data_IF_229481991326
#
_entry.id   IF_229481991326
#
_cell.length_a   1.000
_cell.length_b   1.000
_cell.length_c   1.000
_cell.angle_alpha   90.00
_cell.angle_beta   90.00
_cell.angle_gamma   90.00
#
_symmetry.space_group_name_H-M   'P 1'
#
loop_
_entity.id
_entity.type
_entity.pdbx_description
1 polymer ?
#
# COMPACT_ATOMS: atom_id res chain seq x y z
N UNK A 1 34.04 5.00 -4.66
CA UNK A 1 33.30 4.65 -5.80
C UNK A 1 32.47 2.87 -5.47
N UNK A 2 31.89 3.04 -4.17
CA UNK A 2 31.11 1.95 -3.40
C UNK A 2 30.12 2.45 -2.56
N UNK A 3 28.99 1.85 -2.35
CA UNK A 3 27.92 1.80 -1.21
C UNK A 3 26.94 2.56 -1.60
N UNK A 4 25.95 2.55 -2.84
CA UNK A 4 24.92 2.73 -2.10
C UNK A 4 23.99 1.44 -1.50
N UNK A 5 24.40 1.06 -0.25
CA UNK A 5 23.23 0.30 0.58
C UNK A 5 21.87 0.91 0.19
N UNK A 6 21.25 0.85 -0.17
CA UNK A 6 19.59 1.15 0.29
C UNK A 6 19.69 -0.02 1.53
N UNK A 7 19.88 0.66 2.70
CA UNK A 7 19.08 0.06 3.96
C UNK A 7 17.21 0.29 4.15
N UNK A 8 16.34 -0.21 4.68
CA UNK A 8 15.13 0.37 4.93
C UNK A 8 15.01 2.01 5.87
N UNK A 9 16.65 2.23 5.98
CA UNK A 9 16.02 3.61 6.61
C UNK A 9 16.20 4.20 5.71
N UNK A 10 15.23 5.71 6.01
CA UNK A 10 15.11 6.87 5.89
C UNK A 10 14.36 7.11 4.61
N UNK A 11 13.76 6.20 4.23
CA UNK A 11 12.31 7.09 3.30
C UNK A 11 12.09 7.22 4.22
N UNK A 12 11.86 8.84 4.21
CA UNK A 12 11.30 10.09 5.43
C UNK A 12 10.31 9.36 5.58
N UNK A 13 9.99 8.37 7.04
CA UNK A 13 8.77 8.43 7.28
C UNK A 13 7.40 8.89 7.20
N UNK A 14 6.74 8.01 5.97
CA UNK A 14 5.71 8.67 4.99
C UNK A 14 4.86 8.91 5.77
N UNK A 15 4.15 10.12 6.44
CA UNK A 15 3.13 10.03 7.57
C UNK A 15 1.93 9.09 7.21
N UNK A 16 1.43 9.43 5.67
CA UNK A 16 0.45 8.27 4.74
C UNK A 16 0.93 6.50 5.22
N UNK A 17 2.08 6.03 4.79
CA UNK A 17 2.28 5.04 5.14
C UNK A 17 2.00 4.50 6.30
N UNK A 18 2.24 5.25 7.82
CA UNK A 18 2.54 4.49 8.85
C UNK A 18 0.51 4.51 9.02
N UNK A 19 0.24 5.62 8.59
CA UNK A 19 -1.55 5.06 9.01
C UNK A 19 -2.60 4.10 7.94
N UNK A 20 -1.83 4.28 7.32
CA UNK A 20 -1.93 3.18 6.06
C UNK A 20 -1.49 1.85 6.25
N UNK A 21 -0.49 1.84 7.33
CA UNK A 21 0.53 0.72 7.97
C UNK A 21 -0.55 0.22 9.02
N UNK A 22 -1.27 1.10 9.49
CA UNK A 22 -2.63 0.30 10.59
C UNK A 22 -4.17 0.16 9.80
N UNK A 23 -4.26 0.83 8.42
CA UNK A 23 -5.58 0.94 7.66
C UNK A 23 -5.49 -0.08 6.91
N UNK A 24 -4.17 -0.47 6.53
CA UNK A 24 -3.52 -1.46 5.60
C UNK A 24 -2.80 -3.04 6.09
N UNK A 25 -2.96 -3.36 7.25
CA UNK A 25 -2.29 -4.03 7.99
C UNK A 25 -3.00 -5.46 7.51
N UNK A 26 -3.16 -5.99 6.33
CA UNK A 26 -3.83 -6.79 5.62
C UNK A 26 -5.01 -6.31 5.82
N UNK A 27 -5.77 -5.87 4.19
CA UNK A 27 -7.42 -6.05 4.43
C UNK A 27 -8.43 -7.43 4.34
N UNK A 28 -7.41 -8.47 5.18
CA UNK A 28 -7.80 -9.70 5.50
C UNK A 28 -7.06 -9.96 6.76
N UNK A 29 -6.81 -9.24 7.44
CA UNK A 29 -5.60 -9.41 8.70
C UNK A 29 -5.62 -8.60 9.75
N UNK A 30 -6.11 -7.46 9.54
CA UNK A 30 -6.89 -6.56 10.17
C UNK A 30 -8.23 -7.04 11.17
N UNK A 31 -8.16 -6.90 12.46
CA UNK A 31 -9.66 -7.00 12.66
C UNK A 31 -10.65 -6.22 12.66
N UNK A 32 -10.17 -4.76 12.68
CA UNK A 32 -10.66 -3.79 12.48
C UNK A 32 -11.50 -3.04 11.09
N UNK A 33 -10.52 -3.74 10.29
CA UNK A 33 -11.15 -3.48 8.99
C UNK A 33 -12.55 -4.48 8.05
N UNK A 34 -11.72 -5.58 8.79
CA UNK A 34 -12.84 -6.48 8.92
C UNK A 34 -14.12 -6.71 9.72
N UNK A 35 -14.45 -5.75 10.82
CA UNK A 35 -15.17 -5.52 11.50
C UNK A 35 -15.73 -4.15 10.54
N UNK A 36 -15.16 -3.11 10.00
CA UNK A 36 -15.80 -2.21 9.08
C UNK A 36 -16.52 -2.61 7.96
N UNK A 37 -15.81 -3.78 7.48
CA UNK A 37 -16.63 -4.47 6.37
C UNK A 37 -18.32 -5.40 6.89
N UNK A 38 -17.99 -5.48 8.39
CA UNK A 38 -19.52 -5.95 9.16
C UNK A 38 -20.40 -4.86 9.36
N UNK A 39 -19.52 -3.95 9.60
CA UNK A 39 -20.39 -2.48 10.07
C UNK A 39 -21.08 -1.20 8.83
N UNK A 40 -21.39 -2.07 7.99
CA UNK A 40 -22.18 -1.72 6.66
C UNK A 40 -21.61 -0.50 6.08
N UNK A 41 -21.70 -0.50 4.76
CA UNK A 41 -21.26 0.71 3.87
C UNK A 41 -21.25 2.49 3.89
N UNK A 42 -21.88 2.50 5.06
CA UNK A 42 -21.88 4.16 5.51
C UNK A 42 -20.53 4.24 6.40
N UNK A 43 -20.95 3.13 7.23
CA UNK A 43 -19.35 2.98 8.32
C UNK A 43 -17.62 3.12 7.61
N UNK A 44 -17.94 1.83 6.63
CA UNK A 44 -16.55 2.20 5.60
C UNK A 44 -16.81 3.52 4.92
N UNK A 45 -17.28 4.51 4.27
CA UNK A 45 -17.07 5.25 3.49
C UNK A 45 -16.32 6.54 4.75
N UNK A 46 -17.32 6.19 5.64
CA UNK A 46 -17.07 8.12 6.60
C UNK A 46 -15.28 7.61 7.26
N UNK A 47 -15.08 6.13 7.71
CA UNK A 47 -13.78 5.78 8.00
C UNK A 47 -12.63 5.95 7.04
N UNK A 48 -12.97 5.46 5.51
CA UNK A 48 -12.25 6.35 4.77
C UNK A 48 -11.88 7.15 4.40
N UNK A 49 -13.01 8.22 4.45
CA UNK A 49 -12.78 9.71 4.33
C UNK A 49 -12.05 10.20 5.66
N UNK A 50 -12.06 9.51 6.60
CA UNK A 50 -11.45 9.76 8.10
C UNK A 50 -9.96 10.03 7.53
N UNK A 51 -9.44 8.85 7.08
CA UNK A 51 -8.21 8.50 6.71
C UNK A 51 -7.27 9.20 5.37
N UNK A 52 -8.62 9.69 4.48
CA UNK A 52 -7.98 11.09 3.66
C UNK A 52 -7.98 12.25 4.17
N UNK A 53 -8.85 12.48 5.16
CA UNK A 53 -8.60 13.75 5.82
C UNK A 53 -7.71 14.05 6.59
N UNK A 54 -7.47 13.07 7.22
CA UNK A 54 -6.01 12.97 8.37
C UNK A 54 -4.52 12.59 7.55
N UNK A 55 -4.70 12.54 6.26
CA UNK A 55 -3.47 12.39 5.08
C UNK A 55 -3.53 13.80 4.56
N UNK A 56 -4.29 14.34 4.34
CA UNK A 56 -4.94 16.06 3.49
C UNK A 56 -4.29 17.00 4.32
N UNK A 57 -4.49 16.60 5.78
CA UNK A 57 -3.83 17.86 6.82
C UNK A 57 -1.98 17.89 6.70
N UNK A 58 -1.60 16.30 6.57
CA UNK A 58 0.05 15.75 6.65
C UNK A 58 0.71 16.69 5.57
N UNK A 59 -0.78 16.56 4.27
CA UNK A 59 0.21 16.78 3.12
C UNK A 59 0.75 18.62 3.15
N UNK A 60 1.91 18.89 2.37
CA UNK A 60 2.80 19.78 2.65
C UNK A 60 2.87 20.28 1.07
N UNK A 61 2.27 20.81 -0.12
CA UNK A 61 1.97 21.02 -0.99
C UNK A 61 3.68 21.96 -0.84
N UNK A 62 4.36 21.55 -1.94
CA UNK A 62 5.40 22.36 -2.73
C UNK A 62 4.57 23.44 -3.37
N UNK A 63 4.74 24.80 -2.91
CA UNK A 63 3.82 26.02 -3.73
C UNK A 63 4.69 26.31 -5.05
N UNK A 64 5.46 26.07 -5.50
CA UNK A 64 6.45 26.52 -6.53
C UNK A 64 5.81 25.19 -7.25
N UNK A 65 5.28 24.18 -7.29
CA UNK A 65 4.66 22.86 -7.85
C UNK A 65 2.88 23.27 -8.20
N UNK A 66 3.19 23.69 -9.55
CA UNK A 66 1.22 23.86 -9.97
C UNK A 66 0.51 22.45 -9.52
N UNK A 67 0.90 21.22 -9.93
CA UNK A 67 -0.04 20.11 -9.88
C UNK A 67 -0.34 19.75 -8.30
N UNK A 68 0.67 20.53 -6.95
CA UNK A 68 0.76 19.89 -6.03
C UNK A 68 -0.18 20.82 -5.38
N UNK A 69 -0.02 22.22 -6.06
CA UNK A 69 -1.02 23.36 -5.27
C UNK A 69 -2.38 22.78 -5.82
N UNK A 70 -2.97 22.56 -6.81
CA UNK A 70 -4.38 22.30 -7.87
C UNK A 70 -4.58 21.26 -6.52
N UNK A 71 -3.85 20.05 -6.59
CA UNK A 71 -4.42 18.80 -5.47
C UNK A 71 -4.55 19.31 -4.12
N UNK A 72 -4.08 20.29 -3.42
CA UNK A 72 -3.92 20.84 -1.82
C UNK A 72 -5.05 21.83 -2.27
N UNK A 73 -5.62 22.73 -2.93
CA UNK A 73 -7.02 23.55 -2.75
C UNK A 73 -8.10 22.34 -3.24
N UNK A 74 -8.25 21.59 -4.53
CA UNK A 74 -9.22 20.35 -4.77
C UNK A 74 -9.38 20.04 -3.44
N UNK A 75 -8.29 19.15 -2.39
CA UNK A 75 -8.72 18.35 -1.32
C UNK A 75 -9.24 19.41 -0.23
N UNK A 76 -8.98 20.73 0.11
CA UNK A 76 -9.39 21.44 0.67
C UNK A 76 -10.70 21.21 0.64
N UNK A 77 -11.14 21.65 -0.51
CA UNK A 77 -12.59 22.03 -0.96
C UNK A 77 -13.32 20.39 -0.58
N UNK A 78 -12.76 19.41 -1.05
CA UNK A 78 -13.28 18.01 -0.84
C UNK A 78 -13.52 17.92 0.53
N UNK A 79 -12.61 18.23 1.59
CA UNK A 79 -13.01 18.30 3.09
C UNK A 79 -13.74 18.81 3.86
N UNK A 80 -13.86 20.46 2.92
CA UNK A 80 -14.37 21.09 3.93
C UNK A 80 -15.91 21.02 4.37
N UNK A 81 -16.07 20.78 4.98
CA UNK A 81 -17.72 20.80 5.71
C UNK A 81 -18.22 19.19 4.99
N UNK A 82 -17.24 18.03 5.21
CA UNK A 82 -17.73 16.83 5.12
C UNK A 82 -18.44 16.92 3.32
N UNK A 83 -17.36 17.51 2.25
CA UNK A 83 -18.22 17.80 1.01
C UNK A 83 -17.61 16.74 -0.01
N UNK A 84 -16.95 15.61 0.03
CA UNK A 84 -17.08 14.66 -0.42
C UNK A 84 -17.70 13.43 -0.10
N UNK A 85 -18.05 13.41 1.58
CA UNK A 85 -19.39 12.52 2.01
C UNK A 85 -19.96 12.77 1.92
N UNK A 86 -20.96 14.35 1.68
CA UNK A 86 -22.29 14.67 1.08
C UNK A 86 -22.17 14.07 -0.24
N UNK A 87 -21.63 14.25 -0.87
CA UNK A 87 -21.48 14.31 -2.89
C UNK A 87 -21.35 12.43 -2.68
N UNK A 88 -21.06 11.43 -1.74
CA UNK A 88 -21.56 10.22 -1.89
C UNK A 88 -22.63 9.76 -0.92
N UNK A 89 -23.09 10.42 0.17
CA UNK A 89 -24.47 9.95 0.76
C UNK A 89 -25.58 10.97 0.33
N UNK A 90 -25.69 12.13 0.31
CA UNK A 90 -27.12 12.81 0.30
C UNK A 90 -27.65 12.82 -0.95
N UNK A 91 -28.64 12.49 -1.21
CA UNK A 91 -29.22 12.84 -2.33
C UNK A 91 -29.86 13.86 -2.84
N UNK A 92 -30.39 14.41 -3.92
CA UNK A 92 -30.50 15.55 -4.49
C UNK A 92 -31.19 16.78 -3.29
N UNK A 93 -31.55 16.47 -2.39
CA UNK A 93 -32.22 17.03 -1.19
C UNK A 93 -31.11 18.48 -0.43
N UNK A 94 -29.89 18.29 -0.61
CA UNK A 94 -28.80 19.09 -0.26
C UNK A 94 -28.24 19.68 -1.63
N UNK A 95 -28.69 21.23 -1.59
CA UNK A 95 -27.37 21.88 -2.39
C UNK A 95 -25.89 21.83 -2.00
N UNK A 96 -25.24 20.54 -2.76
CA UNK A 96 -23.94 20.53 -2.38
C UNK A 96 -23.34 21.39 -3.38
N UNK A 97 -22.21 22.13 -2.50
CA UNK A 97 -21.47 23.25 -3.25
C UNK A 97 -20.73 22.87 -4.48
N UNK A 98 -20.72 23.56 -5.76
CA UNK A 98 -20.17 23.45 -6.87
C UNK A 98 -18.48 23.29 -7.03
N UNK A 99 -17.70 23.72 -5.64
CA UNK A 99 -16.69 23.43 -5.32
C UNK A 99 -16.50 22.42 -5.12
N UNK A 100 -17.40 21.15 -4.93
CA UNK A 100 -17.20 20.04 -4.79
C UNK A 100 -16.88 19.29 -5.90
N UNK A 101 -18.08 19.30 -6.88
CA UNK A 101 -17.76 18.91 -8.31
C UNK A 101 -16.32 19.20 -8.83
N UNK A 102 -16.33 20.91 -9.00
CA UNK A 102 -15.16 21.20 -9.70
C UNK A 102 -13.86 21.04 -8.75
N UNK A 103 -13.81 20.51 -6.97
CA UNK A 103 -12.47 19.86 -7.02
C UNK A 103 -12.60 18.32 -7.70
N UNK A 104 -13.72 17.43 -8.22
CA UNK A 104 -13.42 15.99 -8.50
C UNK A 104 -12.88 16.36 -9.77
N UNK A 105 -13.70 17.07 -10.97
CA UNK A 105 -13.47 17.25 -11.96
C UNK A 105 -11.30 17.30 -12.25
N UNK A 106 -11.34 18.52 -11.04
CA UNK A 106 -9.27 18.95 -11.39
C UNK A 106 -8.80 18.13 -10.92
N UNK A 107 -9.08 17.15 -9.54
CA UNK A 107 -8.35 16.05 -9.31
C UNK A 107 -8.51 14.41 -10.40
N UNK A 108 -9.38 14.34 -11.23
CA UNK A 108 -9.45 13.49 -12.50
C UNK A 108 -8.99 13.83 -13.55
N UNK A 109 -9.00 15.27 -14.10
CA UNK A 109 -8.38 15.90 -15.29
C UNK A 109 -6.54 15.81 -14.93
N UNK A 110 -5.95 16.11 -13.47
CA UNK A 110 -4.59 15.92 -13.01
C UNK A 110 -4.15 14.35 -12.95
N UNK A 111 -4.91 13.09 -12.56
CA UNK A 111 -4.52 12.06 -12.52
C UNK A 111 -4.71 11.43 -13.52
N UNK A 112 -5.14 12.17 -15.17
CA UNK A 112 -5.12 11.69 -16.69
C UNK A 112 -3.97 12.88 -16.77
N UNK A 113 -3.54 13.04 -16.45
CA UNK A 113 -2.20 13.81 -17.02
C UNK A 113 -0.87 13.23 -17.47
N UNK A 114 -0.76 12.66 -18.73
CA UNK A 114 0.64 11.95 -18.98
C UNK A 114 1.69 12.67 -18.00
N UNK A 115 2.25 13.73 -18.13
CA UNK A 115 3.40 14.28 -17.71
C UNK A 115 3.51 13.77 -16.71
N UNK A 116 2.42 13.94 -15.90
CA UNK A 116 1.98 13.69 -14.34
C UNK A 116 2.99 12.37 -13.68
N UNK A 117 2.51 11.50 -14.63
CA UNK A 117 2.60 9.88 -14.69
C UNK A 117 3.80 9.44 -15.19
N UNK A 118 5.03 10.20 -16.60
CA UNK A 118 6.00 10.31 -16.14
C UNK A 118 6.98 10.68 -15.20
N UNK A 119 6.63 11.60 -14.54
CA UNK A 119 7.38 12.20 -13.60
C UNK A 119 7.17 11.12 -11.88
N UNK A 120 7.85 11.14 -11.54
CA UNK A 120 8.42 10.31 -10.15
C UNK A 120 7.15 10.00 -9.29
N UNK A 121 5.86 9.60 -9.91
CA UNK A 121 4.62 9.43 -9.66
C UNK A 121 4.61 8.46 -8.38
N UNK A 122 5.26 7.12 -8.22
CA UNK A 122 5.72 6.40 -7.54
C UNK A 122 6.47 7.08 -6.26
N UNK A 123 6.85 8.54 -5.88
CA UNK A 123 6.96 9.02 -4.75
C UNK A 123 6.24 10.28 -4.90
N UNK A 124 5.36 10.93 -5.87
CA UNK A 124 4.63 11.73 -5.10
C UNK A 124 3.22 11.78 -4.46
N UNK A 125 3.45 12.55 -2.98
CA UNK A 125 2.39 11.98 -2.23
C UNK A 125 0.78 12.87 -2.73
N UNK A 126 0.99 13.62 -3.57
CA UNK A 126 -0.44 14.46 -4.03
C UNK A 126 -1.10 13.31 -5.22
N UNK A 127 -0.29 12.66 -5.96
CA UNK A 127 -0.63 11.86 -6.50
C UNK A 127 -1.82 10.24 -5.61
N UNK A 128 -1.08 10.47 -4.21
CA UNK A 128 -1.45 9.15 -4.00
C UNK A 128 -2.52 9.40 -2.76
N UNK A 129 -2.67 10.76 -2.37
CA UNK A 129 -4.08 11.46 -2.25
C UNK A 129 -5.10 11.39 -3.10
N UNK A 130 -4.55 11.60 -4.22
CA UNK A 130 -5.95 12.13 -5.38
C UNK A 130 -6.27 10.66 -5.30
N UNK A 131 -5.62 9.44 -6.32
CA UNK A 131 -5.54 8.25 -6.32
C UNK A 131 -6.75 7.78 -5.11
N UNK A 132 -6.87 8.26 -4.03
CA UNK A 132 -7.28 7.49 -2.58
C UNK A 132 -9.04 8.09 -2.92
N UNK A 133 -8.99 9.21 -3.08
CA UNK A 133 -9.96 9.84 -3.42
C UNK A 133 -11.04 10.09 -4.61
N UNK A 134 -10.33 9.15 -5.30
CA UNK A 134 -10.85 8.56 -6.66
C UNK A 134 -11.29 7.47 -6.42
N UNK A 135 -10.80 6.81 -5.99
CA UNK A 135 -11.11 5.49 -5.42
C UNK A 135 -12.36 5.31 -4.66
N UNK A 136 -12.14 6.27 -3.33
CA UNK A 136 -13.80 6.23 -2.76
C UNK A 136 -14.77 6.85 -4.02
N UNK A 137 -14.63 7.40 -4.42
CA UNK A 137 -15.67 7.69 -5.60
C UNK A 137 -16.42 6.33 -6.52
N UNK A 138 -14.87 5.99 -7.04
CA UNK A 138 -15.45 4.80 -7.74
C UNK A 138 -16.25 4.03 -6.72
N UNK A 139 -15.79 3.49 -5.43
CA UNK A 139 -16.03 2.00 -4.56
C UNK A 139 -17.39 2.76 -4.37
N UNK A 140 -17.70 3.81 -3.98
CA UNK A 140 -18.88 4.18 -3.00
C UNK A 140 -19.71 5.34 -3.82
N UNK A 141 -19.13 5.47 -4.71
CA UNK A 141 -20.05 6.70 -5.57
C UNK A 141 -20.88 6.01 -7.32
N UNK A 142 -20.17 5.24 -8.21
CA UNK A 142 -19.82 4.78 -9.47
C UNK A 142 -21.13 3.48 -8.92
N UNK A 143 -19.93 2.34 -8.19
CA UNK A 143 -20.44 0.89 -7.97
C UNK A 143 -22.12 1.06 -7.37
N UNK A 144 -22.33 1.31 -6.43
CA UNK A 144 -23.65 1.85 -5.59
C UNK A 144 -24.67 2.56 -6.31
N UNK A 145 -24.88 2.25 -8.18
CA UNK A 145 -25.59 3.46 -8.71
C UNK A 145 -25.41 4.81 -8.16
N UNK A 146 -25.32 5.90 -8.99
CA UNK A 146 -24.81 7.28 -8.85
C UNK A 146 -25.61 8.02 -7.71
N UNK A 147 -25.37 7.79 -6.84
CA UNK A 147 -26.08 8.27 -5.98
C UNK A 147 -26.80 9.71 -5.64
N UNK A 148 -25.76 10.66 -6.69
CA UNK A 148 -25.75 11.96 -6.29
C UNK A 148 -25.98 12.75 -7.94
N UNK A 149 -26.02 13.86 -7.95
CA UNK A 149 -25.83 14.80 -9.55
C UNK A 149 -24.22 15.01 -9.70
N UNK A 150 -23.78 15.08 -8.59
CA UNK A 150 -22.01 15.53 -8.50
C UNK A 150 -21.41 14.18 -9.03
N UNK A 151 -21.81 13.31 -8.38
CA UNK A 151 -21.50 12.13 -9.09
C UNK A 151 -21.62 11.37 -10.34
N UNK A 152 -23.06 11.95 -10.57
CA UNK A 152 -23.48 11.68 -11.94
C UNK A 152 -22.56 12.80 -12.92
N UNK A 153 -22.31 13.54 -12.94
CA UNK A 153 -21.89 14.41 -13.28
C UNK A 153 -20.19 14.07 -14.02
N UNK A 154 -19.56 13.31 -12.81
CA UNK A 154 -18.20 13.17 -13.02
C UNK A 154 -17.77 11.74 -13.34
N UNK A 155 -19.46 11.33 -13.67
CA UNK A 155 -19.00 9.44 -13.63
C UNK A 155 -18.56 9.44 -15.22
N UNK A 156 -19.00 10.07 -15.94
CA UNK A 156 -18.09 9.65 -17.71
C UNK A 156 -16.40 10.05 -18.05
N UNK A 157 -16.16 10.72 -16.78
CA UNK A 157 -14.89 11.23 -16.32
C UNK A 157 -13.69 10.05 -16.08
N UNK A 158 -14.41 8.82 -15.72
CA UNK A 158 -13.36 7.60 -14.94
C UNK A 158 -13.70 6.57 -16.16
N UNK A 159 -12.76 7.15 -16.95
CA UNK A 159 -12.55 5.96 -18.08
C UNK A 159 -11.43 5.15 -17.85
N UNK A 160 -10.95 4.20 -19.08
CA UNK A 160 -10.39 3.07 -18.30
C UNK A 160 -8.85 3.80 -18.30
N UNK A 161 -8.49 4.74 -18.54
CA UNK A 161 -7.08 5.46 -18.29
C UNK A 161 -7.04 5.95 -16.87
N UNK A 162 -8.01 6.26 -16.05
CA UNK A 162 -8.29 6.50 -14.39
C UNK A 162 -8.48 5.26 -14.24
N UNK A 163 -9.20 4.44 -14.43
CA UNK A 163 -9.01 3.09 -13.85
C UNK A 163 -7.72 2.35 -13.85
N UNK A 164 -7.36 1.76 -14.86
CA UNK A 164 -6.35 1.32 -14.90
C UNK A 164 -4.82 1.89 -14.23
N UNK A 165 -4.49 2.78 -13.76
CA UNK A 165 -3.70 3.99 -12.93
C UNK A 165 -4.47 4.03 -11.27
N UNK A 166 -5.49 4.11 -11.28
CA UNK A 166 -5.81 3.25 -9.57
C UNK A 166 -5.76 2.52 -9.79
N UNK A 167 -5.85 0.94 -10.09
CA UNK A 167 -5.58 -0.25 -10.26
C UNK A 167 -4.19 -0.26 -10.18
N UNK A 168 -2.85 0.58 -10.76
CA UNK A 168 -1.61 0.37 -10.83
C UNK A 168 -0.98 0.53 -9.11
N UNK A 169 -1.75 1.86 -9.03
CA UNK A 169 -1.66 2.46 -7.47
C UNK A 169 -2.02 1.80 -6.26
N UNK A 170 -2.62 0.81 -6.16
CA UNK A 170 -3.24 -0.28 -4.86
C UNK A 170 -2.19 -1.45 -5.04
N UNK A 171 -2.45 -1.51 -6.24
CA UNK A 171 -1.49 -2.88 -6.60
C UNK A 171 -0.02 -2.49 -6.09
N UNK A 172 0.62 -1.31 -6.20
CA UNK A 172 1.58 -1.32 -6.23
C UNK A 172 1.69 -1.12 -4.19
N UNK A 173 0.80 -0.34 -3.84
CA UNK A 173 0.69 -0.07 -2.78
C UNK A 173 0.76 -1.77 -1.14
N UNK A 174 -0.48 -2.48 -1.94
CA UNK A 174 -0.02 -4.12 -1.62
C UNK A 174 1.08 -4.94 -1.51
N UNK A 175 1.44 -4.94 -2.60
CA UNK A 175 2.63 -5.31 -3.18
C UNK A 175 4.05 -5.23 -2.01
N UNK A 176 4.20 -3.40 -2.19
CA UNK A 176 5.20 -3.04 -1.26
C UNK A 176 5.08 -3.15 0.16
N UNK A 177 3.68 -3.67 0.54
CA UNK A 177 3.19 -3.69 2.21
C UNK A 177 3.34 -4.88 2.08
N UNK A 178 2.94 -6.24 1.56
CA UNK A 178 3.02 -7.73 1.51
C UNK A 178 4.80 -7.63 1.83
N UNK A 179 5.80 -7.15 1.26
CA UNK A 179 7.43 -7.51 1.38
C UNK A 179 7.66 -6.64 2.96
N UNK A 180 7.09 -5.85 2.95
CA UNK A 180 7.41 -5.34 4.28
C UNK A 180 6.89 -5.87 5.58
N UNK A 181 5.60 -6.46 5.66
CA UNK A 181 5.35 -7.56 6.34
C UNK A 181 6.09 -8.71 6.35
N UNK A 182 6.45 -9.24 5.47
CA UNK A 182 7.41 -10.71 5.66
C UNK A 182 8.58 -10.36 6.09
N UNK A 183 9.15 -8.92 5.45
CA UNK A 183 10.58 -8.51 6.52
C UNK A 183 10.51 -8.48 7.37
N UNK A 184 9.51 -7.80 8.16
CA UNK A 184 9.07 -7.64 9.17
C UNK A 184 9.30 -8.17 10.39
N UNK A 185 8.44 -9.55 9.83
CA UNK A 185 7.93 -11.10 10.42
C UNK A 185 9.43 -11.37 10.54
N UNK A 186 9.65 -11.82 9.48
CA UNK A 186 11.60 -12.19 9.49
C UNK A 186 12.20 -11.88 10.43
N UNK A 187 12.41 -10.22 10.82
CA UNK A 187 13.35 -9.82 11.83
C UNK A 187 12.77 -9.89 13.61
N UNK A 188 11.65 -10.21 13.48
CA UNK A 188 10.81 -10.01 14.81
C UNK A 188 10.22 -10.91 15.76
N UNK A 189 9.69 -11.66 14.40
CA UNK A 189 8.66 -13.02 15.12
C UNK A 189 9.19 -14.18 14.11
N UNK A 190 9.87 -14.56 13.37
CA UNK A 190 10.56 -15.91 12.92
C UNK A 190 11.58 -16.52 14.43
N UNK A 191 11.46 -17.79 13.85
CA UNK A 191 10.40 -18.75 13.28
C UNK A 191 9.35 -19.27 14.28
N UNK A 192 8.43 -19.41 13.25
CA UNK A 192 6.74 -19.92 13.84
C UNK A 192 6.84 -20.73 15.58
N UNK A 193 8.07 -21.93 14.90
CA UNK A 193 8.08 -22.85 16.14
C UNK A 193 8.77 -22.16 17.80
N UNK A 194 9.22 -20.78 17.61
CA UNK A 194 9.66 -20.41 18.71
C UNK A 194 8.02 -19.97 19.67
N UNK A 195 6.69 -20.05 18.79
CA UNK A 195 5.72 -19.60 19.46
C UNK A 195 4.87 -20.85 20.32
N UNK A 196 4.04 -20.16 21.55
CA UNK A 196 3.47 -21.32 22.09
C UNK A 196 2.26 -21.84 21.82
N UNK A 197 2.39 -23.50 21.51
CA UNK A 197 0.93 -23.69 20.87
C UNK A 197 0.93 -23.42 19.51
N UNK A 198 1.67 -23.56 18.67
CA UNK A 198 1.97 -23.77 17.10
C UNK A 198 2.49 -24.43 16.23
N UNK A 199 1.66 -25.52 15.18
CA UNK A 199 2.36 -27.00 14.76
C UNK A 199 3.93 -26.40 13.97
N UNK A 200 4.38 -27.40 14.66
CA UNK A 200 6.49 -27.01 14.27
C UNK A 200 6.19 -27.49 12.66
N UNK A 201 6.15 -26.59 11.93
CA UNK A 201 7.30 -26.59 10.91
C UNK A 201 8.27 -26.47 10.68
N UNK A 202 9.49 -26.58 10.46
CA UNK A 202 11.00 -26.55 10.81
C UNK A 202 10.98 -25.31 9.92
N UNK A 203 12.28 -24.02 10.56
CA UNK A 203 12.39 -23.06 9.91
C UNK A 203 12.98 -22.98 9.00
N UNK A 204 13.61 -23.71 8.17
CA UNK A 204 14.04 -24.09 6.86
C UNK A 204 12.77 -24.52 5.79
N UNK A 205 12.16 -25.39 6.54
CA UNK A 205 10.85 -25.67 5.26
C UNK A 205 9.96 -24.09 5.32
N UNK A 206 10.02 -23.17 6.55
CA UNK A 206 9.09 -22.23 6.93
C UNK A 206 9.73 -20.87 5.58
N UNK A 207 11.06 -20.90 5.51
CA UNK A 207 12.10 -20.17 4.77
C UNK A 207 11.38 -20.42 3.09
N UNK A 208 11.40 -21.72 2.90
CA UNK A 208 10.64 -21.88 1.59
C UNK A 208 9.59 -21.60 1.12
N UNK A 209 8.58 -21.82 2.12
CA UNK A 209 7.25 -21.19 2.10
C UNK A 209 7.56 -20.06 1.56
N UNK A 210 7.92 -19.23 2.95
CA UNK A 210 7.58 -17.69 2.58
C UNK A 210 8.62 -17.44 1.02
N UNK A 211 9.63 -18.16 0.83
CA UNK A 211 10.53 -18.10 -0.46
C UNK A 211 9.70 -18.22 -1.84
N UNK A 212 8.43 -19.13 -2.02
CA UNK A 212 7.92 -19.66 -2.85
C UNK A 212 6.60 -18.65 -2.97
N UNK A 213 5.86 -18.03 -1.68
CA UNK A 213 5.25 -16.75 -1.59
C UNK A 213 5.75 -15.67 -2.26
N UNK A 214 6.88 -15.01 -2.05
CA UNK A 214 7.32 -13.92 -2.42
C UNK A 214 7.64 -14.34 -4.35
N UNK A 215 8.03 -15.47 -4.78
CA UNK A 215 7.89 -15.88 -5.89
C UNK A 215 6.65 -15.51 -7.19
N UNK A 216 5.51 -16.43 -5.93
CA UNK A 216 4.23 -16.86 -7.17
C UNK A 216 2.96 -15.86 -6.51
N UNK A 217 3.31 -14.24 -5.73
CA UNK A 217 2.53 -13.66 -4.97
C UNK A 217 1.26 -13.26 -5.96
N UNK A 218 0.39 -13.59 -5.79
CA UNK A 218 -1.21 -13.24 -6.84
C UNK A 218 -0.85 -11.59 -7.15
N UNK A 219 -0.39 -11.07 -6.06
CA UNK A 219 -0.46 -9.36 -6.04
C UNK A 219 0.45 -9.25 -6.98
N UNK A 220 1.99 -9.69 -7.07
CA UNK A 220 2.97 -9.35 -7.70
C UNK A 220 2.57 -9.55 -9.24
N UNK A 221 1.96 -11.17 -9.43
CA UNK A 221 1.53 -11.22 -10.77
C UNK A 221 0.63 -10.31 -11.24
N UNK A 222 -0.38 -9.75 -10.54
CA UNK A 222 -1.46 -8.62 -11.06
C UNK A 222 -0.58 -7.29 -11.35
N UNK A 223 0.28 -6.88 -10.54
CA UNK A 223 1.23 -5.87 -10.37
C UNK A 223 1.70 -5.77 -11.53
N UNK A 224 2.90 -6.90 -12.35
CA UNK A 224 3.22 -7.02 -13.50
C UNK A 224 2.50 -6.96 -14.61
N UNK A 225 1.36 -7.36 -14.41
CA UNK A 225 0.26 -7.63 -16.02
C UNK A 225 -0.29 -5.90 -16.42
N UNK A 226 -0.56 -5.69 -14.82
CA UNK A 226 -1.15 -3.97 -15.00
C UNK A 226 0.05 -3.24 -15.56
N UNK A 227 1.25 -3.25 -15.20
CA UNK A 227 2.54 -2.01 -15.78
C UNK A 227 2.11 -2.46 -17.19
N UNK A 228 2.11 -3.48 -17.63
CA UNK A 228 2.51 -4.02 -19.18
C UNK A 228 1.16 -3.29 -19.95
N UNK A 229 0.38 -3.58 -19.35
CA UNK A 229 -1.19 -2.53 -20.22
C UNK A 229 -0.80 -1.55 -20.22
N UNK A 230 -0.12 -0.45 -19.68
CA UNK A 230 -0.07 1.13 -19.53
C UNK A 230 1.34 1.56 -20.01
N UNK A 231 0.88 2.07 -21.03
CA UNK A 231 1.78 2.25 -22.44
C UNK A 231 2.40 3.62 -22.45
N UNK A 232 2.40 3.97 -20.99
CA UNK A 232 2.94 5.95 -20.76
C UNK A 232 3.93 5.78 -19.52
N UNK A 233 3.77 4.40 -18.84
CA UNK A 233 4.70 4.53 -17.66
C UNK A 233 6.41 4.04 -17.94
N UNK A 234 7.55 4.36 -17.48
CA UNK A 234 8.77 3.86 -17.18
C UNK A 234 8.41 2.27 -16.92
N UNK A 235 8.24 1.12 -17.87
CA UNK A 235 7.93 -0.12 -17.27
C UNK A 235 9.01 -0.90 -16.28
N UNK A 236 10.54 -0.20 -17.26
CA UNK A 236 11.25 -0.64 -16.67
C UNK A 236 11.65 -0.36 -15.02
N UNK A 237 11.50 1.03 -15.09
CA UNK A 237 11.57 1.79 -13.50
C UNK A 237 10.71 1.09 -12.46
N UNK A 238 9.33 0.65 -12.93
CA UNK A 238 8.29 0.64 -11.97
C UNK A 238 8.41 -1.35 -11.98
N UNK A 239 9.05 -1.98 -12.97
CA UNK A 239 9.79 -3.64 -12.66
C UNK A 239 11.18 -3.67 -11.48
N UNK A 240 11.81 -2.60 -11.83
CA UNK A 240 13.11 -2.62 -10.88
C UNK A 240 12.77 -2.04 -9.70
N UNK A 241 11.86 -1.20 -9.41
CA UNK A 241 11.42 -0.91 -8.15
C UNK A 241 10.90 -2.03 -6.85
N UNK A 242 10.52 -3.34 -7.99
CA UNK A 242 9.67 -4.25 -7.32
C UNK A 242 11.09 -5.18 -6.85
N UNK A 243 11.83 -5.55 -8.49
CA UNK A 243 12.80 -6.46 -8.12
C UNK A 243 13.68 -6.29 -6.78
N UNK A 244 13.95 -4.93 -6.92
CA UNK A 244 14.96 -4.09 -5.35
C UNK A 244 14.46 -4.79 -4.24
N UNK A 245 13.14 -4.81 -4.66
CA UNK A 245 12.42 -5.10 -3.02
C UNK A 245 12.40 -6.21 -2.78
N UNK A 246 11.84 -7.40 -3.49
CA UNK A 246 11.97 -8.77 -3.91
C UNK A 246 13.86 -9.20 -3.34
N UNK A 247 14.32 -8.62 -4.32
CA UNK A 247 15.89 -9.19 -4.29
C UNK A 247 16.23 -8.90 -2.71
N UNK A 248 16.29 -7.45 -2.18
CA UNK A 248 16.27 -7.51 -0.48
C UNK A 248 15.30 -8.87 0.18
N UNK A 249 14.27 -8.48 0.47
CA UNK A 249 13.69 -9.94 1.19
C UNK A 249 14.82 -11.24 0.79
N UNK A 250 14.61 -11.48 -0.23
CA UNK A 250 15.53 -12.51 -0.71
C UNK A 250 16.67 -12.83 0.04
N UNK A 251 17.71 -12.01 0.43
CA UNK A 251 18.82 -11.77 0.93
C UNK A 251 18.47 -12.63 2.32
N UNK A 252 17.25 -11.60 2.83
CA UNK A 252 16.85 -11.85 4.43
C UNK A 252 17.14 -13.15 4.68
N UNK A 253 15.92 -13.60 3.51
CA UNK A 253 15.59 -15.54 3.52
C UNK A 253 16.66 -16.06 3.58
N UNK A 254 18.13 -15.81 2.72
CA UNK A 254 19.12 -17.16 2.57
C UNK A 254 20.11 -16.28 3.85
N UNK A 255 20.12 -15.25 4.61
CA UNK A 255 21.23 -15.05 5.54
C UNK A 255 20.70 -16.18 6.57
N UNK A 256 19.21 -15.76 7.13
CA UNK A 256 18.25 -16.81 7.92
C UNK A 256 18.82 -18.19 7.69
N UNK A 257 18.59 -18.84 5.79
CA UNK A 257 18.72 -19.96 5.61
C UNK A 257 20.20 -20.97 6.15
N UNK A 258 21.00 -19.84 5.31
CA UNK A 258 22.32 -20.15 6.27
C UNK A 258 22.69 -20.65 7.94
N UNK A 259 21.95 -19.62 9.01
CA UNK A 259 21.77 -19.53 10.12
C UNK A 259 21.19 -21.20 10.48
N UNK A 260 20.63 -21.21 9.93
CA UNK A 260 19.93 -22.53 10.30
C UNK A 260 20.07 -24.04 9.32
N UNK A 261 21.21 -23.78 8.54
CA UNK A 261 21.71 -25.01 7.94
C UNK A 261 22.56 -25.54 8.83
N UNK A 262 23.39 -24.46 9.73
CA UNK A 262 24.78 -25.11 10.28
C UNK A 262 24.37 -25.88 11.30
N UNK A 263 24.95 -26.67 11.32
CA UNK A 263 24.99 -27.38 12.27
C UNK A 263 25.42 -27.04 13.59
N UNK A 264 24.53 -27.26 14.66
CA UNK A 264 24.86 -26.55 16.51
C UNK A 264 26.13 -27.19 16.45
N UNK A 265 26.80 -26.50 17.12
CA UNK A 265 27.90 -26.80 17.80
C UNK A 265 27.25 -27.82 18.70
N UNK A 266 28.13 -28.90 18.35
CA UNK A 266 27.82 -29.96 20.00
C UNK A 266 28.26 -30.09 21.40
N UNK A 267 27.26 -29.61 21.69
CA UNK A 267 27.58 -29.17 23.64
C UNK A 267 28.08 -30.52 24.24
N UNK A 268 29.15 -31.22 23.54
CA UNK A 268 29.28 -32.43 24.01
C UNK A 268 30.40 -33.15 23.45
N UNK A 269 31.26 -32.45 23.28
CA UNK A 269 32.88 -32.66 23.46
C UNK A 269 34.12 -32.55 24.71
N UNK A 270 33.17 -32.25 25.74
CA UNK A 270 34.01 -32.08 27.04
C UNK A 270 33.20 -33.37 27.89
N UNK A 271 32.95 -34.21 27.70
CA UNK A 271 32.87 -35.77 28.37
C UNK A 271 34.00 -36.56 28.23
N UNK A 272 35.22 -36.71 27.77
CA UNK A 272 36.14 -37.32 27.60
C UNK A 272 37.32 -36.76 28.60
N UNK A 273 37.49 -36.97 29.85
CA UNK A 273 38.95 -36.88 30.79
C UNK A 273 38.50 -37.97 32.03
N UNK A 274 39.54 -39.00 31.66
CA UNK A 274 39.15 -40.26 32.28
C UNK A 274 39.29 -40.42 33.92
N UNK A 275 38.60 -41.00 34.63
CA UNK A 275 38.47 -42.20 36.00
C UNK A 275 39.48 -43.09 35.80
N UNK A 276 40.91 -42.88 35.95
CA UNK A 276 41.88 -43.67 36.24
C UNK A 276 41.77 -44.56 37.28
N UNK A 277 41.22 -45.87 37.42
CA UNK A 277 41.33 -46.72 38.71
C UNK A 277 42.76 -46.90 39.11
N UNK A 278 42.74 -46.49 40.48
CA UNK A 278 43.80 -46.99 41.30
C UNK A 278 42.98 -47.11 42.89
#
# INVERSE_FOLDING_TARGET
>A
MFQFFYPFREVDENKGFQSLKFALKSYYQSPFLNILKVLGDLSNRRFAESLIVYQSLKFKADIRDPFENVVKKAVDCLCQNNGLLKALEEGEEYQLDKSVEKGLIDLIKIFKDDVIWTQNWRKNEAIMITGKILELVVEHGLKNAPSTTIITSVAPMFDDAVIIRLKLLNLRNHVLLELKNIHHYLETEFPLSKGVGRERISPLEELNLIGNHIRESPLQLQYRETISKIKILDEKACTREMEDQVQFVGKEIEKLRKLYSEPKPSALKNMCFGFNMK
#
